data_IF_484123043617
#
_entry.id   IF_484123043617
#
_cell.length_a   1.000
_cell.length_b   1.000
_cell.length_c   1.000
_cell.angle_alpha   90.00
_cell.angle_beta   90.00
_cell.angle_gamma   90.00
#
_symmetry.space_group_name_H-M   'P 1'
#
loop_
_entity.id
_entity.type
_entity.pdbx_description
1 polymer ?
#
# COMPACT_ATOMS: atom_id res chain seq x y z
N UNK A 1 11.64 25.99 5.40
CA UNK A 1 12.33 25.11 4.42
C UNK A 1 13.03 25.55 2.62
N UNK A 2 14.19 26.05 2.40
CA UNK A 2 14.06 27.19 1.35
C UNK A 2 13.88 25.92 -0.06
N UNK A 3 13.51 26.65 -0.94
CA UNK A 3 13.34 26.26 -2.45
C UNK A 3 14.89 25.72 -2.94
N UNK A 4 15.97 26.15 -2.26
CA UNK A 4 17.50 26.21 -2.79
C UNK A 4 17.34 24.78 -2.44
N UNK A 5 17.11 24.16 -1.34
CA UNK A 5 17.71 22.61 -0.94
C UNK A 5 16.69 21.81 -1.71
N UNK A 6 15.42 21.81 -2.10
CA UNK A 6 14.59 21.23 -3.11
C UNK A 6 15.45 20.86 -4.15
N UNK A 7 16.00 22.24 -5.18
CA UNK A 7 16.56 22.27 -6.16
C UNK A 7 18.16 21.41 -5.83
N UNK A 8 18.79 21.20 -4.74
CA UNK A 8 20.09 20.43 -4.82
C UNK A 8 19.80 18.91 -4.49
N UNK A 9 18.29 18.59 -3.63
CA UNK A 9 18.40 17.19 -3.35
C UNK A 9 17.87 16.75 -5.09
N UNK A 10 16.89 17.61 -5.51
CA UNK A 10 16.25 17.09 -6.76
C UNK A 10 17.40 16.88 -7.64
N UNK A 11 18.62 17.43 -8.04
CA UNK A 11 19.62 17.67 -8.71
C UNK A 11 20.96 16.24 -8.26
N UNK A 12 21.26 16.17 -6.70
CA UNK A 12 21.84 15.00 -6.68
C UNK A 12 21.09 13.71 -6.89
N UNK A 13 19.35 13.23 -6.76
CA UNK A 13 18.85 12.51 -7.30
C UNK A 13 19.18 12.26 -8.64
N UNK A 14 18.79 13.22 -9.67
CA UNK A 14 18.99 13.11 -11.20
C UNK A 14 20.32 12.83 -11.35
N UNK A 15 21.61 12.98 -10.84
CA UNK A 15 22.81 12.47 -10.82
C UNK A 15 23.00 11.14 -10.25
N UNK A 16 22.26 10.92 -8.98
CA UNK A 16 22.32 9.53 -8.47
C UNK A 16 21.81 8.50 -10.08
N UNK A 17 21.01 8.45 -10.21
CA UNK A 17 19.89 8.03 -11.66
C UNK A 17 20.86 7.81 -12.21
N UNK A 18 21.31 8.66 -13.01
CA UNK A 18 22.04 9.05 -14.43
C UNK A 18 23.21 8.06 -14.24
N UNK A 19 24.06 8.38 -13.15
CA UNK A 19 25.28 7.32 -12.43
C UNK A 19 24.80 5.90 -12.51
N UNK A 20 23.63 5.72 -11.68
CA UNK A 20 23.00 4.77 -11.63
C UNK A 20 22.74 3.67 -13.41
N UNK A 21 22.67 4.51 -14.12
CA UNK A 21 22.24 4.08 -15.78
C UNK A 21 23.68 3.84 -16.39
N UNK A 22 24.73 4.96 -16.23
CA UNK A 22 26.23 4.59 -16.87
C UNK A 22 26.78 3.53 -16.38
N UNK A 23 26.41 2.98 -15.10
CA UNK A 23 27.48 1.93 -14.70
C UNK A 23 26.53 1.43 -13.75
N UNK A 24 25.53 0.23 -14.01
CA UNK A 24 24.50 -0.36 -13.67
C UNK A 24 25.73 -1.43 -12.54
N UNK A 25 25.27 -1.72 -11.26
CA UNK A 25 26.09 -2.78 -10.32
C UNK A 25 25.06 -3.59 -10.23
N UNK A 26 25.11 -4.86 -10.01
CA UNK A 26 24.07 -5.81 -9.89
C UNK A 26 23.10 -5.68 -8.60
N UNK A 27 22.96 -4.86 -7.62
CA UNK A 27 22.59 -4.38 -6.53
C UNK A 27 21.56 -3.27 -7.26
N UNK A 28 22.04 -2.43 -8.13
CA UNK A 28 20.92 -1.30 -8.63
C UNK A 28 20.19 -2.10 -9.71
N UNK A 29 20.35 -3.07 -10.77
CA UNK A 29 19.92 -3.61 -11.73
C UNK A 29 18.45 -4.73 -10.73
N UNK A 30 19.33 -5.22 -9.71
CA UNK A 30 17.95 -6.13 -8.50
C UNK A 30 17.30 -4.88 -7.92
N UNK A 31 17.48 -4.00 -7.72
CA UNK A 31 16.22 -2.77 -6.87
C UNK A 31 15.65 -2.38 -7.84
N UNK A 32 16.08 -2.29 -8.96
CA UNK A 32 15.66 -1.76 -10.20
C UNK A 32 14.33 -3.01 -10.32
N UNK A 33 14.57 -3.96 -10.63
CA UNK A 33 13.81 -4.95 -11.17
C UNK A 33 12.71 -5.34 -9.99
N UNK A 34 13.11 -5.31 -8.67
CA UNK A 34 12.37 -4.96 -7.42
C UNK A 34 11.62 -4.45 -7.76
N UNK A 35 11.26 -2.90 -7.82
CA UNK A 35 10.11 -2.04 -8.04
C UNK A 35 9.33 -2.06 -9.43
N UNK A 36 9.96 -2.38 -10.68
CA UNK A 36 9.16 -2.64 -11.80
C UNK A 36 8.15 -3.84 -11.31
N UNK A 37 8.81 -5.44 -10.72
CA UNK A 37 7.78 -6.09 -10.49
C UNK A 37 6.56 -5.31 -9.38
N UNK A 38 7.35 -5.22 -8.43
CA UNK A 38 6.11 -4.67 -7.19
C UNK A 38 5.59 -3.47 -7.93
N UNK A 39 5.75 -2.73 -8.62
CA UNK A 39 4.79 -1.49 -9.16
C UNK A 39 3.23 -2.46 -10.17
N UNK A 40 4.11 -3.47 -10.78
CA UNK A 40 3.22 -4.32 -11.91
C UNK A 40 2.21 -5.46 -11.06
N UNK A 41 2.84 -5.64 -9.57
CA UNK A 41 1.93 -6.42 -8.49
C UNK A 41 0.95 -5.63 -7.82
N UNK A 42 1.09 -4.27 -7.31
CA UNK A 42 0.09 -3.32 -7.13
C UNK A 42 -0.53 -2.88 -7.94
N UNK A 43 -0.18 -2.39 -9.29
CA UNK A 43 -1.31 -2.13 -9.87
C UNK A 43 -2.40 -3.50 -10.88
N UNK A 44 -1.72 -4.87 -10.67
CA UNK A 44 -2.47 -5.71 -11.28
C UNK A 44 -3.36 -6.38 -9.80
N UNK A 45 -2.80 -5.71 -8.64
CA UNK A 45 -3.93 -6.02 -7.09
C UNK A 45 -5.08 -4.99 -6.92
N UNK A 46 -4.76 -3.70 -7.61
CA UNK A 46 -5.56 -2.72 -7.16
C UNK A 46 -6.69 -2.80 -8.63
N UNK A 47 -6.33 -3.43 -9.61
CA UNK A 47 -7.11 -3.14 -11.30
C UNK A 47 -8.34 -4.37 -10.63
N UNK A 48 -7.65 -5.43 -9.90
CA UNK A 48 -8.66 -6.60 -9.03
C UNK A 48 -9.54 -5.94 -8.04
N UNK A 49 -9.00 -4.78 -6.69
CA UNK A 49 -9.48 -4.15 -6.31
C UNK A 49 -11.41 -3.68 -6.28
N UNK A 50 -11.53 -3.23 -7.50
CA UNK A 50 -12.83 -2.73 -8.02
C UNK A 50 -12.72 -2.52 -9.51
N UNK A 51 -13.70 -3.22 -10.09
CA UNK A 51 -14.04 -3.33 -11.65
C UNK A 51 -15.46 -2.47 -11.65
N UNK A 52 -15.71 -2.52 -13.18
CA UNK A 52 -16.82 -2.22 -13.46
C UNK A 52 -17.73 -3.36 -14.60
N UNK A 53 -18.77 -4.15 -14.60
CA UNK A 53 -18.79 -4.75 -15.65
C UNK A 53 -19.16 -4.20 -16.73
N UNK A 54 -17.94 -4.96 -18.00
CA UNK A 54 -18.45 -4.45 -19.40
C UNK A 54 -19.84 -4.06 -20.03
N UNK A 55 -20.74 -4.80 -19.25
CA UNK A 55 -22.50 -4.33 -19.77
C UNK A 55 -22.62 -3.20 -19.16
N UNK A 56 -22.16 -2.82 -18.14
CA UNK A 56 -22.52 -1.51 -17.44
C UNK A 56 -23.23 -2.11 -16.00
N UNK A 57 -23.64 -1.28 -15.56
CA UNK A 57 -24.83 -1.51 -14.14
C UNK A 57 -24.34 -1.96 -12.89
N UNK A 58 -22.96 -2.18 -12.65
CA UNK A 58 -22.81 -2.51 -11.35
C UNK A 58 -21.18 -2.36 -10.99
N UNK A 59 -21.06 -1.94 -9.67
CA UNK A 59 -19.30 -1.88 -9.27
C UNK A 59 -19.21 -3.25 -8.43
N UNK A 60 -17.94 -3.50 -8.83
CA UNK A 60 -17.59 -5.11 -8.34
C UNK A 60 -15.98 -5.22 -7.65
N UNK A 61 -15.96 -5.89 -6.45
CA UNK A 61 -14.64 -6.25 -6.12
C UNK A 61 -14.35 -7.51 -5.79
N UNK A 62 -12.85 -7.54 -6.34
CA UNK A 62 -12.38 -9.24 -6.72
C UNK A 62 -11.95 -9.76 -5.32
N UNK A 63 -11.96 -8.96 -4.41
CA UNK A 63 -11.24 -9.10 -2.81
C UNK A 63 -12.73 -8.44 -1.87
N UNK A 64 -13.29 -10.10 -1.16
CA UNK A 64 -14.33 -10.27 -0.11
C UNK A 64 -14.32 -9.31 0.79
N UNK A 65 -13.46 -8.70 2.17
CA UNK A 65 -13.63 -8.06 2.66
C UNK A 65 -13.61 -6.49 2.40
N UNK A 66 -13.31 -6.17 1.20
CA UNK A 66 -13.98 -5.17 0.24
C UNK A 66 -15.30 -5.04 0.26
N UNK A 67 -15.86 -6.06 -0.28
CA UNK A 67 -18.00 -6.02 -0.13
C UNK A 67 -18.55 -5.01 1.15
N UNK A 68 -17.89 -4.99 2.25
CA UNK A 68 -18.45 -4.18 3.34
C UNK A 68 -18.05 -2.60 3.20
N UNK A 69 -16.57 -2.59 3.12
CA UNK A 69 -15.88 -1.15 2.87
C UNK A 69 -16.09 -0.60 2.21
N UNK A 70 -15.95 -1.27 0.26
CA UNK A 70 -16.08 -0.11 -0.72
C UNK A 70 -17.64 0.42 -0.79
N UNK A 71 -18.31 0.13 -0.22
CA UNK A 71 -19.82 0.72 -0.29
C UNK A 71 -20.12 1.97 0.45
N UNK A 72 -19.15 1.85 1.60
CA UNK A 72 -19.24 2.70 3.03
C UNK A 72 -18.05 4.11 2.44
N UNK A 73 -16.91 3.56 2.01
CA UNK A 73 -15.89 4.78 1.14
C UNK A 73 -17.05 5.36 0.39
N UNK A 74 -17.39 4.73 -0.69
CA UNK A 74 -18.00 5.23 -1.97
C UNK A 74 -19.14 6.05 -1.45
N UNK A 75 -20.11 6.18 -0.18
CA UNK A 75 -20.77 6.99 0.33
C UNK A 75 -20.44 7.76 0.64
N UNK A 76 -19.20 7.94 1.74
CA UNK A 76 -18.67 9.66 1.45
C UNK A 76 -17.70 9.79 0.22
N UNK A 77 -17.41 9.48 -0.72
CA UNK A 77 -16.80 9.77 -1.55
C UNK A 77 -18.07 10.81 -2.29
N UNK A 78 -19.28 10.34 -2.64
CA UNK A 78 -20.15 10.89 -3.32
C UNK A 78 -21.02 11.73 -2.13
N UNK A 79 -20.77 11.49 -1.01
CA UNK A 79 -21.37 12.98 -0.07
C UNK A 79 -21.24 14.28 -0.44
N UNK A 80 -19.22 13.60 -0.38
CA UNK A 80 -18.38 14.93 -0.60
C UNK A 80 -18.66 15.61 -1.84
N UNK A 81 -18.65 14.66 -3.38
CA UNK A 81 -18.51 15.37 -4.51
C UNK A 81 -19.99 16.14 -4.77
N UNK A 82 -21.33 15.42 -4.42
CA UNK A 82 -23.16 15.54 -4.89
C UNK A 82 -23.31 16.37 -3.61
N UNK A 83 -23.10 15.63 -2.62
CA UNK A 83 -24.28 16.26 -0.98
C UNK A 83 -23.70 17.06 -0.05
N UNK A 84 -22.40 17.91 -0.86
CA UNK A 84 -22.03 19.60 -0.33
C UNK A 84 -21.79 18.90 1.05
N UNK A 85 -21.23 17.49 1.29
CA UNK A 85 -20.82 17.59 2.76
C UNK A 85 -19.89 18.19 3.47
N UNK A 86 -20.23 19.10 3.69
CA UNK A 86 -19.16 20.22 4.69
C UNK A 86 -20.09 20.43 5.71
N UNK A 87 -19.53 20.91 7.16
CA UNK A 87 -18.56 19.77 7.80
C UNK A 87 -19.12 18.65 7.63
N UNK A 88 -18.39 17.35 7.76
CA UNK A 88 -18.88 16.06 7.59
C UNK A 88 -19.38 15.68 8.45
N UNK A 89 -20.69 14.96 8.03
CA UNK A 89 -21.47 14.01 8.26
C UNK A 89 -21.91 12.72 7.89
N UNK A 90 -21.61 11.95 8.37
CA UNK A 90 -22.03 10.40 8.00
C UNK A 90 -22.89 10.20 7.11
N UNK A 91 -22.74 9.26 5.80
CA UNK A 91 -23.60 9.19 4.99
C UNK A 91 -24.62 8.78 5.57
N UNK A 92 -24.90 7.51 6.05
CA UNK A 92 -26.23 7.17 6.43
C UNK A 92 -26.42 7.05 7.31
N UNK A 93 -26.18 8.32 8.36
CA UNK A 93 -26.36 9.02 10.33
C UNK A 93 -26.73 9.90 9.67
N UNK A 94 -27.98 10.73 9.48
CA UNK A 94 -28.22 12.01 9.38
C UNK A 94 -28.12 12.85 10.77
N UNK A 95 -27.49 13.79 10.38
CA UNK A 95 -26.88 14.53 11.77
C UNK A 95 -26.00 14.08 12.59
N UNK A 96 -25.47 12.65 12.72
CA UNK A 96 -24.32 12.16 12.91
C UNK A 96 -23.09 12.78 12.21
N UNK A 97 -22.08 13.42 13.24
CA UNK A 97 -20.36 13.48 12.74
C UNK A 97 -20.04 12.52 11.33
N UNK A 98 -19.33 12.22 11.03
CA UNK A 98 -17.89 11.28 10.55
C UNK A 98 -16.95 11.47 11.06
N UNK A 99 -16.58 10.50 12.07
CA UNK A 99 -15.53 9.90 12.70
C UNK A 99 -14.63 9.07 11.88
N UNK A 100 -15.27 8.17 10.81
CA UNK A 100 -14.56 7.61 10.15
C UNK A 100 -13.01 8.86 9.70
N UNK A 101 -11.68 8.37 9.20
CA UNK A 101 -11.10 8.76 8.28
C UNK A 101 -11.30 9.41 7.14
N UNK A 102 -11.59 10.64 6.79
CA UNK A 102 -12.09 11.02 4.98
C UNK A 102 -11.64 11.27 3.60
N UNK A 103 -10.05 11.37 4.75
CA UNK A 103 -9.30 12.29 3.82
C UNK A 103 -8.66 11.48 2.94
N UNK A 104 -8.69 10.26 2.60
CA UNK A 104 -8.57 9.48 1.15
C UNK A 104 -10.02 10.11 0.35
N UNK A 105 -11.17 9.58 1.11
CA UNK A 105 -12.60 9.72 0.20
C UNK A 105 -12.89 10.92 -0.26
N UNK A 106 -11.97 12.25 0.26
CA UNK A 106 -12.04 13.47 -0.17
C UNK A 106 -11.13 13.63 -0.94
N UNK A 107 -9.81 13.12 -1.12
CA UNK A 107 -8.81 13.34 -2.28
C UNK A 107 -9.25 12.24 -3.54
N UNK A 108 -10.72 11.02 -3.59
CA UNK A 108 -11.03 10.63 -4.24
C UNK A 108 -11.84 11.60 -5.25
N UNK A 109 -12.98 12.15 -3.98
CA UNK A 109 -14.04 12.95 -4.58
C UNK A 109 -13.26 14.36 -5.52
N UNK A 110 -12.48 14.77 -4.98
CA UNK A 110 -11.76 16.04 -5.41
C UNK A 110 -11.26 15.31 -7.05
N UNK A 111 -10.63 14.00 -7.54
CA UNK A 111 -9.96 13.81 -8.36
C UNK A 111 -11.42 13.08 -8.95
N UNK A 112 -12.06 13.32 -8.66
CA UNK A 112 -13.40 12.45 -9.15
C UNK A 112 -14.37 14.02 -10.05
N UNK A 113 -14.53 15.01 -9.18
CA UNK A 113 -14.81 16.81 -9.73
C UNK A 113 -13.43 16.93 -10.88
N UNK A 114 -12.26 16.40 -10.86
CA UNK A 114 -11.65 16.79 -11.91
C UNK A 114 -11.52 16.18 -12.96
N UNK A 115 -12.81 15.10 -13.25
CA UNK A 115 -13.33 14.26 -14.33
C UNK A 115 -12.73 12.94 -14.53
N UNK A 116 -12.37 12.91 -13.33
CA UNK A 116 -11.92 10.96 -12.76
C UNK A 116 -13.22 10.37 -13.16
N UNK A 117 -13.37 9.42 -13.69
CA UNK A 117 -14.10 8.08 -13.22
C UNK A 117 -13.71 7.47 -11.57
N UNK A 118 -15.16 6.61 -11.02
CA UNK A 118 -14.77 6.62 -9.35
C UNK A 118 -13.45 5.48 -9.83
N UNK A 119 -13.91 4.68 -10.65
CA UNK A 119 -12.67 3.69 -10.83
C UNK A 119 -11.37 4.28 -10.83
N UNK A 120 -10.96 5.14 -11.59
CA UNK A 120 -9.99 5.83 -11.63
C UNK A 120 -9.51 6.45 -11.00
N UNK A 121 -10.57 7.15 -10.08
CA UNK A 121 -10.04 8.50 -8.29
C UNK A 121 -9.20 6.83 -7.88
N UNK A 122 -10.15 6.03 -7.45
CA UNK A 122 -9.32 5.03 -6.40
C UNK A 122 -8.67 4.67 -6.70
N UNK A 123 -8.30 4.00 -8.00
CA UNK A 123 -7.29 2.84 -8.74
C UNK A 123 -5.94 3.99 -8.42
N UNK A 124 -6.03 4.96 -8.84
CA UNK A 124 -4.65 6.39 -8.66
C UNK A 124 -4.31 6.30 -7.83
N UNK A 125 -5.17 6.44 -6.99
CA UNK A 125 -4.83 7.37 -5.43
C UNK A 125 -4.38 5.53 -4.54
N UNK A 126 -4.80 4.52 -4.90
CA UNK A 126 -4.60 3.19 -4.55
C UNK A 126 -3.62 3.11 -4.35
N UNK A 127 -3.09 2.74 -5.92
CA UNK A 127 -1.58 2.77 -6.16
C UNK A 127 -0.54 3.50 -6.37
N UNK A 128 -0.63 4.86 -6.04
CA UNK A 128 0.22 5.31 -5.49
C UNK A 128 0.38 5.43 -4.14
N UNK A 129 -0.31 5.32 -3.30
CA UNK A 129 -0.41 4.81 -1.71
C UNK A 129 -0.10 3.53 -1.69
N UNK A 130 -0.04 2.63 -2.62
CA UNK A 130 0.65 1.16 -2.07
C UNK A 130 2.07 1.24 -2.43
N UNK A 131 2.15 2.61 -3.76
CA UNK A 131 3.78 2.66 -3.50
C UNK A 131 4.55 3.11 -3.03
N UNK A 132 3.94 3.80 -2.24
CA UNK A 132 4.64 4.72 -1.29
C UNK A 132 4.77 3.92 -0.47
N UNK A 133 4.12 3.34 0.19
CA UNK A 133 3.97 2.14 1.29
C UNK A 133 5.22 1.14 0.68
N UNK A 134 5.24 0.61 -0.61
CA UNK A 134 6.59 -0.27 -1.07
C UNK A 134 8.14 0.90 -0.54
N UNK A 135 8.16 1.32 -0.87
CA UNK A 135 9.45 2.47 -1.07
C UNK A 135 9.82 2.86 0.30
N UNK A 136 8.78 3.06 0.97
CA UNK A 136 8.87 3.70 2.60
C UNK A 136 9.45 2.54 2.99
N UNK A 137 8.69 1.34 3.29
CA UNK A 137 9.03 -0.09 4.07
C UNK A 137 10.50 -0.69 3.72
N UNK A 138 11.04 -0.40 2.23
CA UNK A 138 12.12 -0.68 1.77
C UNK A 138 13.07 0.56 2.36
N UNK A 139 12.59 1.70 1.87
CA UNK A 139 13.83 2.79 2.98
C UNK A 139 13.72 2.35 4.11
N UNK A 140 12.84 2.06 5.31
CA UNK A 140 12.73 1.97 6.55
C UNK A 140 13.78 1.00 6.90
N UNK A 141 13.63 -0.32 6.01
CA UNK A 141 13.83 -1.51 6.44
C UNK A 141 16.12 -1.16 6.36
N UNK A 142 16.45 -0.49 5.10
CA UNK A 142 17.25 0.03 5.04
C UNK A 142 18.21 0.66 5.66
N UNK A 143 17.44 1.90 6.77
CA UNK A 143 17.79 2.47 7.85
C UNK A 143 17.84 1.42 8.65
N UNK A 144 17.23 0.41 9.09
CA UNK A 144 17.28 -0.07 9.95
C UNK A 144 18.63 -1.22 10.44
N UNK A 145 18.31 -1.97 9.31
CA UNK A 145 19.32 -2.98 9.60
C UNK A 145 20.62 -2.65 8.56
N UNK A 146 20.69 -1.77 7.49
CA UNK A 146 21.82 -1.43 7.01
C UNK A 146 22.39 -2.36 5.93
N UNK A 147 21.16 -3.30 6.05
CA UNK A 147 21.37 -4.66 4.88
C UNK A 147 20.53 -4.74 3.81
N UNK A 148 21.24 -4.32 2.47
CA UNK A 148 20.59 -4.08 1.43
C UNK A 148 19.67 -5.23 0.77
N UNK A 149 20.05 -6.28 1.00
CA UNK A 149 19.22 -7.72 0.99
C UNK A 149 17.79 -7.86 1.91
N UNK A 150 17.94 -7.32 3.08
CA UNK A 150 16.98 -7.82 3.72
C UNK A 150 15.76 -6.21 3.91
N UNK A 151 16.32 -5.25 3.46
CA UNK A 151 15.91 -3.96 2.91
C UNK A 151 14.89 -4.82 1.40
N UNK A 152 15.15 -5.21 0.62
CA UNK A 152 14.40 -5.84 -0.58
C UNK A 152 13.45 -6.96 0.14
N UNK A 153 13.91 -7.69 1.01
CA UNK A 153 12.92 -8.55 1.48
C UNK A 153 11.75 -8.16 2.40
N UNK A 154 12.45 -7.02 3.31
CA UNK A 154 10.78 -6.50 3.93
C UNK A 154 9.15 -6.50 3.62
N UNK A 155 9.64 -5.73 2.06
CA UNK A 155 8.39 -4.85 1.74
C UNK A 155 7.49 -6.80 1.25
N UNK A 156 8.35 -7.36 0.79
CA UNK A 156 7.85 -9.10 0.49
C UNK A 156 7.50 -9.60 1.85
N UNK A 157 7.84 -9.63 2.76
CA UNK A 157 7.43 -10.07 3.96
C UNK A 157 5.90 -9.70 4.50
N UNK A 158 5.98 -8.14 4.49
CA UNK A 158 5.04 -7.40 4.39
C UNK A 158 3.53 -7.85 3.84
N UNK A 159 3.68 -7.71 2.60
CA UNK A 159 3.11 -8.28 1.82
C UNK A 159 2.16 -9.61 1.60
N UNK A 160 3.20 -10.65 1.95
CA UNK A 160 3.23 -12.04 2.12
C UNK A 160 2.35 -12.22 3.25
N UNK A 161 2.34 -11.43 4.24
CA UNK A 161 1.63 -11.84 5.40
C UNK A 161 0.29 -12.71 5.46
N UNK A 162 0.12 -13.12 6.69
CA UNK A 162 -0.85 -14.40 6.17
C UNK A 162 -1.17 -15.87 6.93
N UNK A 163 -0.07 -15.96 7.83
CA UNK A 163 0.23 -16.73 9.06
C UNK A 163 0.32 -18.60 8.39
N UNK A 164 0.76 -19.51 8.57
CA UNK A 164 1.17 -20.61 8.30
C UNK A 164 0.36 -21.16 7.12
N UNK A 165 -1.05 -20.38 6.48
CA UNK A 165 -1.93 -21.32 5.25
C UNK A 165 -1.28 -21.77 4.28
N UNK A 166 0.07 -21.64 3.48
CA UNK A 166 0.84 -21.53 2.93
C UNK A 166 1.39 -23.27 3.10
N UNK A 167 1.16 -23.94 3.93
CA UNK A 167 1.59 -25.25 4.27
C UNK A 167 -0.12 -25.95 4.22
N UNK A 168 -0.65 -25.52 4.59
CA UNK A 168 -1.74 -26.16 3.91
C UNK A 168 -2.12 -26.09 2.18
N UNK A 169 -1.48 -25.11 1.51
CA UNK A 169 -1.69 -24.95 0.31
C UNK A 169 -0.86 -26.19 -0.36
N UNK A 170 -0.10 -26.71 0.47
CA UNK A 170 1.14 -28.15 -0.02
C UNK A 170 0.17 -29.36 -0.37
N UNK A 171 -0.83 -29.21 0.36
CA UNK A 171 -1.32 -30.40 0.55
C UNK A 171 -2.33 -30.08 -0.60
N UNK A 172 -2.61 -29.32 -1.03
CA UNK A 172 -3.85 -29.15 -2.26
C UNK A 172 -2.64 -29.21 -3.42
N UNK A 173 -1.68 -29.32 -3.74
CA UNK A 173 -1.24 -29.38 -4.73
C UNK A 173 -0.75 -30.72 -5.34
N UNK A 174 -1.46 -31.39 -6.41
CA UNK A 174 -1.61 -32.03 -7.39
C UNK A 174 -0.53 -32.42 -8.82
N UNK A 175 0.24 -33.22 -8.69
CA UNK A 175 1.11 -33.21 -9.63
C UNK A 175 0.56 -33.14 -10.53
N UNK A 176 -0.64 -34.25 -11.40
CA UNK A 176 -1.66 -34.35 -12.26
C UNK A 176 -2.36 -33.52 -13.01
N UNK A 177 -2.17 -31.93 -11.59
CA UNK A 177 -3.31 -30.88 -12.03
C UNK A 177 -2.63 -29.80 -12.68
N UNK A 178 -1.36 -30.25 -13.19
CA UNK A 178 -0.28 -29.24 -13.01
C UNK A 178 0.53 -28.50 -12.23
N UNK A 179 0.50 -28.98 -11.10
CA UNK A 179 1.34 -28.96 -9.44
C UNK A 179 0.84 -27.62 -9.13
N UNK A 180 2.04 -26.71 -8.68
CA UNK A 180 1.92 -25.46 -8.10
C UNK A 180 0.82 -24.61 -8.51
N UNK A 181 1.73 -24.25 -10.02
CA UNK A 181 1.19 -23.41 -11.33
C UNK A 181 -0.07 -24.08 -11.46
N UNK A 182 -0.63 -25.03 -11.75
CA UNK A 182 -1.77 -25.24 -11.96
C UNK A 182 -2.89 -24.95 -10.32
N UNK A 183 -2.12 -25.16 -9.48
CA UNK A 183 -2.74 -24.74 -7.68
C UNK A 183 -2.88 -23.16 -8.38
N UNK A 184 -1.99 -22.57 -8.34
CA UNK A 184 -2.02 -20.83 -8.30
C UNK A 184 -2.81 -20.09 -9.31
N UNK A 185 -3.15 -20.96 -9.91
CA UNK A 185 -4.18 -20.33 -11.26
C UNK A 185 -6.00 -20.41 -10.59
N UNK A 186 -5.76 -21.60 -10.04
CA UNK A 186 -7.05 -22.02 -9.43
C UNK A 186 -7.16 -22.69 -8.19
N UNK A 187 -6.96 -21.43 -7.32
CA UNK A 187 -6.72 -21.83 -5.60
C UNK A 187 -8.10 -22.66 -5.62
N UNK A 188 -8.31 -23.54 -4.41
CA UNK A 188 -9.61 -24.28 -3.97
C UNK A 188 -10.38 -23.31 -3.01
N UNK A 189 -9.55 -22.96 -1.75
CA UNK A 189 -10.31 -21.52 -1.28
C UNK A 189 -8.83 -20.74 -0.78
N UNK A 190 -9.43 -19.96 0.26
CA UNK A 190 -8.89 -19.26 0.58
C UNK A 190 -7.92 -19.96 1.73
N UNK A 191 -6.55 -19.41 1.82
CA UNK A 191 -5.78 -20.28 2.76
C UNK A 191 -5.24 -19.66 4.17
N UNK A 192 -5.42 -18.49 3.95
CA UNK A 192 -5.34 -17.17 5.48
C UNK A 192 -6.48 -17.03 6.15
N UNK A 193 -7.73 -17.25 5.83
CA UNK A 193 -8.59 -17.60 6.18
C UNK A 193 -9.72 -18.79 5.90
N UNK A 194 -10.01 -19.35 6.55
CA UNK A 194 -10.14 -21.02 6.27
C UNK A 194 -11.58 -20.79 6.06
N UNK A 195 -12.52 -21.30 5.06
CA UNK A 195 -14.21 -21.30 5.42
C UNK A 195 -14.20 -22.50 6.27
N UNK A 196 -13.84 -23.22 6.82
CA UNK A 196 -13.64 -24.18 8.12
C UNK A 196 -12.40 -24.16 8.84
N UNK A 197 -12.62 -24.30 10.27
CA UNK A 197 -11.48 -24.45 10.98
C UNK A 197 -11.21 -23.32 11.64
N UNK A 198 -10.03 -23.27 12.69
CA UNK A 198 -9.40 -22.25 14.08
C UNK A 198 -8.66 -21.16 12.75
N UNK A 199 -7.96 -21.57 11.66
CA UNK A 199 -6.90 -20.05 10.90
C UNK A 199 -7.85 -19.31 10.36
N UNK A 200 -8.03 -18.24 11.39
CA UNK A 200 -8.50 -16.87 10.73
C UNK A 200 -7.49 -15.83 10.58
N UNK A 201 -6.27 -16.02 10.22
CA UNK A 201 -5.46 -15.04 9.85
C UNK A 201 -5.17 -14.32 8.74
N UNK A 202 -5.89 -13.43 8.96
CA UNK A 202 -5.52 -12.88 7.16
C UNK A 202 -4.69 -12.11 6.71
N UNK A 203 -4.48 -11.92 5.10
CA UNK A 203 -3.02 -11.68 4.89
C UNK A 203 -3.43 -9.77 5.06
N UNK A 204 -2.57 -9.00 5.26
CA UNK A 204 -2.18 -7.61 5.21
C UNK A 204 -2.87 -6.85 4.11
N UNK A 205 -2.71 -7.40 2.99
CA UNK A 205 -3.30 -6.72 1.65
C UNK A 205 -5.04 -6.54 1.45
N UNK A 206 -5.23 -8.10 1.46
CA UNK A 206 -6.54 -8.54 1.28
C UNK A 206 -7.81 -7.78 1.91
N UNK A 207 -7.31 -7.96 3.56
CA UNK A 207 -8.10 -7.81 4.94
C UNK A 207 -7.86 -6.22 5.04
N UNK A 208 -6.96 -5.61 5.09
CA UNK A 208 -6.48 -3.99 5.65
C UNK A 208 -6.35 -3.25 4.33
N UNK A 209 -5.12 -3.55 3.68
CA UNK A 209 -4.84 -2.21 2.37
C UNK A 209 -6.03 -2.41 1.57
N UNK A 210 -6.30 -3.45 0.90
CA UNK A 210 -7.51 -3.15 0.01
C UNK A 210 -8.42 -2.19 0.21
N UNK A 211 -9.42 -3.42 1.77
CA UNK A 211 -10.81 -2.77 2.07
C UNK A 211 -10.53 -1.60 2.89
N UNK A 212 -9.55 -1.44 3.95
CA UNK A 212 -9.23 0.12 4.76
C UNK A 212 -8.39 1.25 4.09
N UNK A 213 -9.13 2.17 2.96
CA UNK A 213 -8.51 2.94 2.08
C UNK A 213 -7.30 3.83 3.54
N UNK A 214 -7.94 4.22 4.39
CA UNK A 214 -7.20 5.12 5.03
C UNK A 214 -6.24 4.24 5.88
N UNK A 215 -6.33 3.05 6.40
CA UNK A 215 -5.43 2.39 7.00
C UNK A 215 -4.25 2.66 5.59
N UNK A 216 -4.30 2.20 4.33
CA UNK A 216 -3.22 2.02 3.42
C UNK A 216 -2.80 3.34 3.50
N UNK A 217 -3.28 4.70 3.89
CA UNK A 217 -2.93 6.03 3.62
C UNK A 217 -1.77 6.34 5.09
N UNK A 218 -2.69 5.73 6.39
CA UNK A 218 -1.87 5.35 7.11
C UNK A 218 -0.21 4.97 7.55
N UNK A 219 0.07 3.50 7.24
CA UNK A 219 0.51 3.19 6.81
C UNK A 219 2.00 3.91 6.45
N UNK A 220 2.12 4.11 5.40
CA UNK A 220 3.03 5.30 5.07
C UNK A 220 3.54 6.45 5.83
N UNK A 221 2.43 6.80 6.29
CA UNK A 221 2.48 8.29 7.33
C UNK A 221 3.55 7.64 8.31
N UNK A 222 3.03 6.87 8.94
CA UNK A 222 3.71 5.80 9.94
C UNK A 222 5.08 5.52 9.86
N UNK A 223 5.19 5.01 8.53
CA UNK A 223 6.70 4.67 8.50
C UNK A 223 7.95 6.16 8.14
N UNK A 224 7.04 6.93 7.43
CA UNK A 224 7.98 8.42 7.28
C UNK A 224 8.41 8.56 8.70
N UNK A 225 7.10 8.88 9.41
CA UNK A 225 7.69 9.24 10.75
C UNK A 225 8.24 8.46 11.98
N UNK A 226 8.27 6.91 11.35
CA UNK A 226 9.63 5.92 12.18
C UNK A 226 10.50 6.22 11.62
N UNK A 227 10.88 6.39 9.98
CA UNK A 227 12.06 7.01 9.65
C UNK A 227 13.00 7.78 10.01
N UNK A 228 11.93 8.87 9.91
CA UNK A 228 12.38 10.62 10.82
C UNK A 228 12.71 10.06 12.32
N UNK A 229 12.26 9.45 12.78
CA UNK A 229 12.38 8.80 14.66
C UNK A 229 13.48 8.09 14.51
N UNK A 230 13.84 7.39 14.24
CA UNK A 230 14.84 6.44 13.53
C UNK A 230 16.16 6.94 13.32
N UNK A 231 16.37 8.36 12.55
CA UNK A 231 17.13 9.03 12.05
C UNK A 231 17.40 10.24 13.24
N UNK A 232 16.93 10.42 14.07
CA UNK A 232 16.79 11.55 15.33
C UNK A 232 17.57 11.09 16.42
N UNK A 233 17.23 9.60 17.00
CA UNK A 233 17.65 8.56 17.96
C UNK A 233 19.53 8.05 17.30
N UNK A 234 19.28 8.32 16.42
CA UNK A 234 20.65 8.14 15.96
C UNK A 234 21.99 9.08 15.44
N UNK A 235 21.16 10.86 15.38
CA UNK A 235 21.91 11.28 15.40
C UNK A 235 22.10 11.85 16.79
N UNK A 236 21.59 11.51 17.79
CA UNK A 236 22.04 12.05 19.09
C UNK A 236 23.07 11.27 19.81
N UNK A 237 23.19 10.08 19.34
CA UNK A 237 24.10 8.98 19.63
C UNK A 237 25.73 9.16 19.02
N UNK A 238 25.42 10.10 18.21
CA UNK A 238 26.95 10.46 17.46
C UNK A 238 27.63 11.88 17.85
N UNK A 239 27.05 12.90 18.38
CA UNK A 239 27.14 14.27 19.26
C UNK A 239 27.39 13.64 20.45
N UNK A 240 28.53 13.54 21.08
CA UNK A 240 28.75 13.34 22.84
C UNK A 240 27.91 15.05 23.30
N UNK A 241 26.87 15.24 24.05
CA UNK A 241 26.96 16.20 24.83
C UNK A 241 27.79 17.07 24.81
N UNK A 242 28.15 18.10 24.38
CA UNK A 242 28.82 18.76 25.34
C UNK A 242 27.96 20.10 26.02
N UNK A 243 27.84 19.24 26.93
CA UNK A 243 27.39 20.39 28.22
C UNK A 243 28.00 21.28 28.92
N UNK A 244 27.91 22.65 28.81
CA UNK A 244 28.46 23.38 29.01
C UNK A 244 29.29 24.14 30.38
N UNK A 245 29.16 22.76 31.48
CA UNK A 245 29.02 22.68 32.41
C UNK A 245 29.89 21.91 33.27
N UNK A 246 30.32 21.40 33.46
CA UNK A 246 31.69 20.49 33.57
C UNK A 246 32.72 20.52 33.99
#
# INVERSE_FOLDING_TARGET
MGWGRLHEETARARAAVAQALRRPTRLVAATALFYVIMAALVVSLFDRAMFEAAQGGGVFTGVDHNLGDLPFHLAIVTSFLYGHNFPPEHPELTGARLTYPFLVDLVAALLMAAGASVRQALRLENVALAGALVALLHRFARRLTADPLAALLAPLLVLASGGLGFLILLDDVDPMGGGVVGLLRHLRHDYTILPQGPLRWGNLVVTMLIPQRSFLLGMPLFLLVATLWWRSCRSRTRTPSRWPWR
#
